data_IF_596295587485
#
_entry.id   IF_596295587485
#
_cell.length_a   1.000
_cell.length_b   1.000
_cell.length_c   1.000
_cell.angle_alpha   90.00
_cell.angle_beta   90.00
_cell.angle_gamma   90.00
#
_symmetry.space_group_name_H-M   'P 1'
#
loop_
_entity.id
_entity.type
_entity.pdbx_description
1 polymer ?
#
# COMPACT_ATOMS: atom_id res chain seq x y z
N UNK A 1 -15.15 -1.57 21.35
CA UNK A 1 -13.60 -1.72 20.60
C UNK A 1 -12.88 -0.65 19.81
N UNK A 2 -14.35 0.40 19.09
CA UNK A 2 -13.83 1.40 18.09
C UNK A 2 -12.49 2.13 18.23
N UNK A 3 -12.85 2.01 19.63
CA UNK A 3 -11.47 3.33 20.24
C UNK A 3 -10.49 2.39 20.71
N UNK A 4 -10.26 0.98 20.66
CA UNK A 4 -8.75 0.50 20.54
C UNK A 4 -8.48 -0.13 19.57
N UNK A 5 -9.21 -0.36 18.28
CA UNK A 5 -8.70 -0.39 17.11
C UNK A 5 -7.98 0.95 16.65
N UNK A 6 -8.52 1.69 16.99
CA UNK A 6 -7.75 3.57 16.36
C UNK A 6 -6.47 3.92 17.13
N UNK A 7 -6.90 3.53 18.44
CA UNK A 7 -5.44 3.48 18.90
C UNK A 7 -4.28 2.54 18.70
N UNK A 8 -4.00 1.43 18.57
CA UNK A 8 -3.76 0.62 17.49
C UNK A 8 -3.23 0.88 16.61
N UNK A 9 -4.31 1.05 15.32
CA UNK A 9 -3.77 1.83 14.07
C UNK A 9 -2.91 3.07 14.40
N UNK A 10 -3.32 3.92 15.03
CA UNK A 10 -2.54 5.17 15.60
C UNK A 10 -0.90 4.39 15.89
N UNK A 11 -0.94 3.87 16.86
CA UNK A 11 0.48 3.32 17.55
C UNK A 11 1.05 2.35 15.85
N UNK A 12 0.53 1.46 14.88
CA UNK A 12 1.38 1.03 13.85
C UNK A 12 1.76 2.20 12.89
N UNK A 13 0.50 2.91 12.65
CA UNK A 13 1.38 4.21 11.86
C UNK A 13 2.42 4.71 12.41
N UNK A 14 3.07 4.97 13.38
CA UNK A 14 4.10 6.03 14.17
C UNK A 14 5.05 5.26 13.37
N UNK A 15 5.18 3.93 13.97
CA UNK A 15 6.46 2.58 13.35
C UNK A 15 6.42 2.92 11.74
N UNK A 16 6.00 2.79 11.42
CA UNK A 16 5.85 2.64 9.56
C UNK A 16 6.85 3.30 9.39
N UNK A 17 7.45 3.26 8.35
CA UNK A 17 8.49 4.45 7.54
C UNK A 17 7.72 4.91 6.72
N UNK A 18 7.87 6.39 6.44
CA UNK A 18 6.64 7.43 5.69
C UNK A 18 6.60 7.09 4.52
N UNK A 19 7.97 6.51 4.10
CA UNK A 19 7.93 6.15 2.05
C UNK A 19 8.08 4.75 1.88
N UNK A 20 7.65 3.78 2.66
CA UNK A 20 7.15 2.20 2.99
C UNK A 20 6.77 1.64 1.46
N UNK A 21 5.57 2.56 1.35
CA UNK A 21 5.05 2.48 -0.07
C UNK A 21 4.55 3.97 -0.78
N UNK A 22 5.75 4.45 -1.66
CA UNK A 22 5.81 5.71 -2.04
C UNK A 22 4.82 5.39 -3.04
N UNK A 23 3.99 4.70 -3.71
CA UNK A 23 2.75 4.48 -5.03
C UNK A 23 1.44 3.91 -4.22
N UNK A 24 1.40 3.63 -3.17
CA UNK A 24 0.18 3.52 -2.12
C UNK A 24 -0.34 4.87 -2.42
N UNK A 25 -1.61 4.50 -2.92
CA UNK A 25 -2.89 5.40 -2.91
C UNK A 25 -3.94 5.89 -1.58
N UNK A 26 -4.20 4.07 -2.15
CA UNK A 26 -5.55 3.51 -1.37
C UNK A 26 -5.09 3.52 0.60
N UNK A 27 -5.74 4.00 1.68
CA UNK A 27 -5.76 3.95 2.86
C UNK A 27 -4.43 5.07 3.65
N UNK A 28 -4.09 5.95 2.67
CA UNK A 28 -3.08 6.55 2.76
C UNK A 28 -3.71 8.47 2.94
N UNK A 29 -3.40 8.74 4.10
CA UNK A 29 -3.81 10.26 4.61
C UNK A 29 -3.71 11.46 3.29
N UNK A 30 -4.65 12.39 2.80
CA UNK A 30 -3.66 13.09 1.72
C UNK A 30 -3.56 12.40 0.52
N UNK A 31 -4.30 11.15 0.06
CA UNK A 31 -4.14 10.52 -1.06
C UNK A 31 -5.35 10.22 -1.82
N UNK A 32 -5.51 10.11 -2.86
CA UNK A 32 -7.02 10.35 -3.68
C UNK A 32 -6.60 9.56 -5.28
N UNK A 33 -7.45 8.52 -5.01
CA UNK A 33 -7.94 7.91 -6.29
C UNK A 33 -7.54 8.39 -7.55
N UNK A 34 -7.68 9.33 -7.43
CA UNK A 34 -7.02 10.48 -8.92
C UNK A 34 -5.75 10.45 -8.46
N UNK A 35 -4.96 10.79 -7.89
CA UNK A 35 -3.29 10.21 -7.63
C UNK A 35 -2.69 9.26 -8.18
N UNK A 36 -3.57 8.00 -7.84
CA UNK A 36 -3.48 6.92 -8.58
C UNK A 36 -3.01 7.20 -10.13
N UNK A 37 -4.36 7.65 -10.59
CA UNK A 37 -4.96 7.57 -12.24
C UNK A 37 -3.97 8.66 -12.36
N UNK A 38 -3.72 9.39 -12.06
CA UNK A 38 -2.16 10.92 -12.67
C UNK A 38 -1.03 10.12 -12.98
N UNK A 39 -0.82 9.47 -11.45
CA UNK A 39 0.50 9.18 -11.13
C UNK A 39 0.85 8.06 -12.19
N UNK A 40 0.18 6.77 -12.64
CA UNK A 40 -0.08 5.64 -13.50
C UNK A 40 -0.11 6.22 -14.69
N UNK A 41 -1.08 7.27 -15.25
CA UNK A 41 -0.93 8.18 -16.87
C UNK A 41 0.17 8.40 -16.77
N UNK A 42 1.09 10.07 -16.11
CA UNK A 42 1.83 10.13 -16.11
C UNK A 42 3.51 9.23 -16.12
N UNK A 43 3.36 8.07 -15.68
CA UNK A 43 4.22 7.04 -15.58
C UNK A 43 4.45 6.70 -17.00
N UNK A 44 2.89 6.04 -17.76
CA UNK A 44 2.97 5.58 -18.79
C UNK A 44 3.33 6.71 -19.99
N UNK A 45 3.38 7.76 -20.08
CA UNK A 45 3.56 8.32 -21.21
C UNK A 45 4.40 9.44 -21.16
N UNK A 46 5.28 9.22 -20.18
CA UNK A 46 6.64 9.59 -19.64
C UNK A 46 7.61 8.37 -20.61
N UNK A 47 7.41 7.43 -20.40
CA UNK A 47 7.87 5.84 -21.36
C UNK A 47 7.42 6.05 -22.71
N UNK A 48 6.36 6.47 -22.87
CA UNK A 48 6.25 6.21 -23.99
C UNK A 48 6.63 7.26 -25.42
N UNK A 49 7.25 8.70 -24.56
CA UNK A 49 8.16 9.25 -24.87
C UNK A 49 9.35 8.92 -26.02
N UNK A 50 10.21 7.64 -25.49
CA UNK A 50 10.69 7.46 -26.28
C UNK A 50 10.52 6.54 -27.00
N UNK A 51 11.47 6.34 -28.22
CA UNK A 51 11.79 5.96 -29.68
C UNK A 51 11.32 4.01 -29.44
N UNK A 52 10.07 3.70 -29.84
CA UNK A 52 9.95 2.12 -30.08
C UNK A 52 9.71 1.27 -28.98
N UNK A 53 9.03 2.29 -27.40
CA UNK A 53 8.84 1.88 -26.72
C UNK A 53 7.44 1.80 -26.81
N UNK A 54 6.49 1.07 -25.73
CA UNK A 54 5.13 0.51 -25.48
C UNK A 54 5.14 -0.10 -24.08
N UNK A 55 3.74 0.42 -23.54
CA UNK A 55 3.26 0.33 -22.46
C UNK A 55 2.29 -0.96 -22.24
N UNK A 56 2.79 -1.87 -21.39
CA UNK A 56 1.67 -2.71 -20.89
C UNK A 56 1.43 -2.31 -19.35
N UNK A 57 -0.44 -3.07 -19.30
CA UNK A 57 -0.59 -2.55 -18.08
C UNK A 57 -1.16 -3.93 -17.66
N UNK A 58 -0.98 -4.55 -16.24
CA UNK A 58 -1.59 -6.04 -15.53
C UNK A 58 -2.54 -5.30 -14.65
N UNK A 59 -3.49 -5.44 -14.37
CA UNK A 59 -4.60 -4.89 -13.53
C UNK A 59 -4.99 -6.55 -12.96
N UNK A 60 -4.52 -6.66 -11.06
CA UNK A 60 -5.05 -7.85 -10.66
C UNK A 60 -5.88 -7.41 -9.69
N UNK A 61 -6.58 -8.04 -8.98
CA UNK A 61 -7.77 -7.97 -7.73
C UNK A 61 -7.76 -8.97 -7.27
N UNK A 62 -7.82 -8.90 -5.84
CA UNK A 62 -7.82 -10.28 -4.77
C UNK A 62 -9.15 -10.08 -4.47
N UNK A 63 -9.93 -11.21 -4.59
CA UNK A 63 -11.58 -11.54 -4.49
C UNK A 63 -11.11 -12.06 -2.65
N UNK A 64 -11.70 -10.45 -2.02
CA UNK A 64 -11.79 -10.86 -0.64
C UNK A 64 -10.93 -10.71 0.27
N UNK A 65 -9.95 -10.28 -0.05
CA UNK A 65 -8.57 -10.01 0.60
C UNK A 65 -8.35 -9.83 1.93
N UNK A 66 -9.74 -9.30 2.34
CA UNK A 66 -9.44 -9.25 3.65
C UNK A 66 -9.82 -10.83 4.80
N UNK A 67 -10.72 -11.25 4.00
CA UNK A 67 -11.30 -12.38 4.55
C UNK A 67 -10.31 -13.61 4.31
N UNK A 68 -9.13 -13.64 3.44
CA UNK A 68 -8.38 -14.32 2.85
C UNK A 68 -6.72 -14.51 3.34
N UNK A 69 -6.72 -13.21 4.56
CA UNK A 69 -5.29 -12.76 5.06
C UNK A 69 -4.39 -14.23 5.64
N UNK A 70 -3.65 -14.58 5.61
CA UNK A 70 -3.16 -15.63 6.04
C UNK A 70 -2.64 -15.00 7.44
N UNK A 71 -3.07 -15.28 8.83
CA UNK A 71 -2.58 -14.43 10.12
C UNK A 71 -1.44 -14.51 10.42
N UNK A 72 -0.68 -15.97 10.22
CA UNK A 72 1.05 -16.20 10.07
C UNK A 72 1.73 -15.23 9.00
N UNK A 73 1.72 -15.14 8.06
CA UNK A 73 2.10 -14.44 7.44
C UNK A 73 2.19 -12.84 7.73
N UNK A 74 1.17 -12.34 8.20
CA UNK A 74 0.54 -11.30 8.26
C UNK A 74 1.60 -10.50 9.70
N UNK A 75 1.43 -11.82 10.62
CA UNK A 75 2.86 -11.35 11.80
C UNK A 75 3.72 -11.47 11.48
N UNK A 76 4.66 -12.15 10.60
CA UNK A 76 6.01 -11.98 10.15
C UNK A 76 6.25 -10.93 9.26
N UNK A 77 5.20 -10.00 8.74
CA UNK A 77 5.47 -9.09 7.75
C UNK A 77 5.56 -7.76 8.97
N UNK A 78 4.52 -8.12 9.82
CA UNK A 78 4.53 -6.77 10.68
C UNK A 78 6.12 -6.63 11.92
N UNK A 79 6.17 -7.98 11.99
CA UNK A 79 7.39 -8.28 12.85
C UNK A 79 8.90 -7.94 12.05
N UNK A 80 8.81 -7.89 10.68
CA UNK A 80 9.96 -7.15 9.69
C UNK A 80 9.80 -6.06 9.43
N UNK A 81 8.76 -5.14 9.77
CA UNK A 81 8.44 -3.75 9.88
C UNK A 81 8.64 -3.62 11.02
N UNK A 82 9.33 -4.03 12.22
CA UNK A 82 9.65 -3.57 13.83
C UNK A 82 8.79 -3.57 14.44
N UNK A 83 7.54 -3.97 13.61
CA UNK A 83 6.11 -3.78 14.93
C UNK A 83 6.37 -5.34 15.16
N UNK A 84 6.86 -5.88 16.29
CA UNK A 84 7.06 -6.97 16.98
C UNK A 84 6.22 -6.67 17.95
N UNK A 85 5.46 -7.73 18.09
CA UNK A 85 4.42 -8.56 19.20
C UNK A 85 5.88 -9.27 20.37
N UNK A 86 6.30 -8.25 20.95
CA UNK A 86 6.88 -8.85 22.20
C UNK A 86 6.33 -8.15 23.41
N UNK A 87 5.12 -8.94 23.70
CA UNK A 87 4.49 -8.74 25.32
C UNK A 87 4.41 -10.35 25.60
#
# INVERSE_FOLDING_TARGET
MKCFKRLIMRHIKTQLPPSLEPLQSAYHPNRFTDDAITTTLHLALTHLNNKDSYVGMLFIDFSSAFNTIIPQDLIEKLSLLGLNTFL
#
